data_IF_644071537467
#
_entry.id   IF_644071537467
#
_cell.length_a   1.000
_cell.length_b   1.000
_cell.length_c   1.000
_cell.angle_alpha   90.00
_cell.angle_beta   90.00
_cell.angle_gamma   90.00
#
_symmetry.space_group_name_H-M   'P 1'
#
loop_
_entity.id
_entity.type
_entity.pdbx_description
1 polymer ?
#
# COMPACT_ATOMS: atom_id res chain seq x y z
N UNK A 1 0.06 -23.48 -11.11
CA UNK A 1 0.22 -22.84 -10.48
C UNK A 1 -0.54 -21.28 -10.47
N UNK A 2 -1.52 -21.26 -9.77
CA UNK A 2 -2.55 -19.75 -9.83
C UNK A 2 -1.46 -18.89 -8.41
N UNK A 3 -0.91 -18.11 -9.40
CA UNK A 3 0.03 -17.24 -8.43
C UNK A 3 -1.29 -15.89 -7.47
N UNK A 4 -1.85 -16.25 -6.30
CA UNK A 4 -2.77 -15.89 -5.51
C UNK A 4 -2.07 -14.26 -5.31
N UNK A 5 -2.20 -13.81 -6.02
CA UNK A 5 -2.36 -12.00 -5.61
C UNK A 5 -3.48 -11.96 -4.53
N UNK A 6 -2.72 -11.80 -3.54
CA UNK A 6 -3.22 -10.95 -2.23
C UNK A 6 -3.78 -9.72 -2.71
N UNK A 7 -5.10 -9.10 -2.32
CA UNK A 7 -5.19 -7.82 -2.56
C UNK A 7 -5.45 -7.59 -0.85
N UNK A 8 -5.15 -6.88 -0.41
CA UNK A 8 -5.27 -6.03 1.00
C UNK A 8 -6.22 -4.46 0.67
N UNK A 9 -7.60 -4.76 0.78
CA UNK A 9 -8.05 -3.63 1.18
C UNK A 9 -8.18 -3.25 2.78
N UNK A 10 -7.45 -1.92 2.87
CA UNK A 10 -7.74 -1.85 4.67
C UNK A 10 -8.86 -0.29 4.34
N UNK A 11 -10.00 -0.38 5.25
CA UNK A 11 -10.65 0.39 5.63
C UNK A 11 -10.77 0.94 7.24
N UNK A 12 -9.53 1.19 7.27
CA UNK A 12 -9.38 2.60 8.57
C UNK A 12 -9.34 3.54 7.83
N UNK A 13 -9.52 4.86 8.60
CA UNK A 13 -9.27 5.96 8.22
C UNK A 13 -8.04 6.32 8.67
N UNK A 14 -7.54 5.73 7.79
CA UNK A 14 -6.04 5.84 7.48
C UNK A 14 -5.92 7.45 7.23
N UNK A 15 -4.77 8.03 8.09
CA UNK A 15 -4.24 9.44 7.65
C UNK A 15 -2.70 9.28 7.18
N UNK A 16 -2.43 10.59 6.93
CA UNK A 16 -0.81 10.56 6.31
C UNK A 16 -0.02 10.47 7.19
N UNK A 17 -0.33 10.10 8.86
CA UNK A 17 0.82 9.72 9.74
C UNK A 17 0.81 8.06 9.93
N UNK A 18 -0.39 7.81 9.90
CA UNK A 18 -0.12 6.00 9.81
C UNK A 18 0.37 5.44 8.25
N UNK A 19 0.98 6.29 7.02
CA UNK A 19 1.11 5.84 5.90
C UNK A 19 2.72 5.01 5.80
N UNK A 20 3.48 5.81 6.86
CA UNK A 20 4.92 5.13 6.87
C UNK A 20 5.02 3.45 7.99
N UNK A 21 3.93 3.39 8.74
CA UNK A 21 3.98 2.11 9.06
C UNK A 21 2.97 1.12 8.04
N UNK A 22 2.57 1.60 7.71
CA UNK A 22 2.11 0.89 6.45
C UNK A 22 2.55 0.06 5.44
N UNK A 23 3.35 1.34 5.06
CA UNK A 23 4.37 1.12 3.59
C UNK A 23 5.34 0.21 4.22
N UNK A 24 6.13 0.11 5.76
CA UNK A 24 6.87 -1.05 6.20
C UNK A 24 5.90 -2.52 6.31
N UNK A 25 4.95 -2.41 6.76
CA UNK A 25 4.12 -3.62 6.82
C UNK A 25 4.17 -4.10 5.51
N UNK A 26 3.77 -3.89 4.36
CA UNK A 26 3.14 -4.05 3.06
C UNK A 26 4.53 -4.47 2.26
N UNK A 27 6.43 -3.89 2.85
CA UNK A 27 7.39 -4.17 2.24
C UNK A 27 7.80 -5.21 3.07
N UNK A 28 7.18 -5.52 4.71
CA UNK A 28 7.68 -6.79 5.03
C UNK A 28 6.98 -8.13 4.50
N UNK A 29 5.69 -7.60 4.00
CA UNK A 29 5.10 -8.94 3.53
C UNK A 29 4.78 -9.39 2.30
N UNK A 30 5.92 -9.29 1.29
CA UNK A 30 6.53 -9.13 0.16
C UNK A 30 6.00 -10.22 -0.87
N UNK A 31 4.43 -10.53 -0.17
CA UNK A 31 3.62 -11.07 -1.33
C UNK A 31 2.30 -10.00 -2.24
N UNK A 32 2.06 -8.98 -1.24
CA UNK A 32 1.31 -8.14 -1.86
C UNK A 32 1.23 -7.31 -2.99
N UNK A 33 0.68 -7.49 -3.83
CA UNK A 33 0.28 -7.26 -5.09
C UNK A 33 -0.26 -6.44 -5.80
N UNK A 34 -1.32 -5.66 -4.88
CA UNK A 34 -2.29 -4.64 -4.88
C UNK A 34 -2.64 -4.20 -3.53
N UNK A 35 -2.84 -2.79 -3.31
CA UNK A 35 -2.78 -2.24 -2.46
C UNK A 35 -3.79 -1.10 -2.92
N UNK A 36 -5.50 -1.33 -1.66
CA UNK A 36 -6.38 -0.37 -2.18
C UNK A 36 -6.68 0.55 -0.71
N UNK A 37 -7.07 1.69 -0.81
CA UNK A 37 -6.90 2.76 -0.09
C UNK A 37 -7.70 4.10 -0.10
N UNK A 38 -9.07 3.48 -1.00
CA UNK A 38 -9.78 4.03 -1.46
C UNK A 38 -10.79 4.48 0.16
N UNK A 39 -11.40 5.66 0.12
CA UNK A 39 -12.39 5.95 1.45
C UNK A 39 -11.52 6.34 2.88
N UNK A 40 -9.95 6.59 1.79
CA UNK A 40 -9.23 7.37 3.68
C UNK A 40 -9.25 8.58 4.03
N UNK A 41 -8.68 9.09 4.89
CA UNK A 41 -8.55 10.76 4.91
C UNK A 41 -6.97 10.99 4.89
N UNK A 42 -5.98 10.40 3.75
CA UNK A 42 -5.26 10.74 3.41
C UNK A 42 -5.21 11.55 2.62
N UNK A 43 -4.04 12.01 2.47
CA UNK A 43 -3.90 13.74 1.54
C UNK A 43 -2.50 13.79 0.49
N UNK A 44 -2.52 14.66 -0.42
CA UNK A 44 -1.42 14.50 -1.16
C UNK A 44 -0.16 14.37 -0.19
N UNK A 45 -0.22 14.95 0.70
CA UNK A 45 1.50 14.54 1.37
C UNK A 45 1.57 13.18 1.68
N UNK A 46 0.66 12.38 1.26
CA UNK A 46 1.18 11.12 1.52
C UNK A 46 1.46 10.07 0.13
N UNK A 47 1.19 10.64 -0.46
CA UNK A 47 1.78 10.35 -2.21
C UNK A 47 3.20 10.24 -1.95
N UNK A 48 4.29 10.93 -2.08
CA UNK A 48 5.54 10.69 -2.35
C UNK A 48 5.97 9.42 -1.63
N UNK A 49 5.44 9.30 -0.42
CA UNK A 49 5.92 7.85 0.69
C UNK A 49 4.94 6.20 -0.33
N UNK A 50 3.82 7.00 -0.86
CA UNK A 50 2.87 6.00 -1.55
C UNK A 50 3.76 5.37 -3.05
N UNK A 51 4.44 6.20 -3.81
CA UNK A 51 5.39 5.96 -4.29
C UNK A 51 6.60 5.49 -4.36
N UNK A 52 7.21 5.95 -3.41
CA UNK A 52 8.48 5.13 -2.76
C UNK A 52 8.25 3.50 -2.26
N UNK A 53 7.23 3.34 -2.31
CA UNK A 53 6.66 1.92 -1.95
C UNK A 53 6.40 1.56 -2.38
N UNK A 54 5.90 1.98 -3.93
CA UNK A 54 6.10 1.26 -5.19
C UNK A 54 7.37 1.32 -6.10
N UNK A 55 8.32 1.61 -5.99
CA UNK A 55 9.48 1.90 -6.49
C UNK A 55 10.15 0.75 -5.49
N UNK A 56 10.07 0.49 -3.67
CA UNK A 56 10.90 -0.81 -3.03
C UNK A 56 10.33 -1.61 -3.35
N UNK A 57 8.72 -2.42 -3.39
CA UNK A 57 8.14 -3.35 -4.03
C UNK A 57 8.09 -3.49 -5.61
N UNK A 58 8.65 -4.42 -5.82
CA UNK A 58 8.59 -4.59 -7.40
C UNK A 58 7.68 -5.35 -7.89
N UNK A 59 6.75 -6.29 -7.04
CA UNK A 59 6.00 -7.15 -6.55
C UNK A 59 4.73 -6.27 -6.76
N UNK A 60 4.15 -5.26 -6.26
CA UNK A 60 3.34 -4.01 -6.16
C UNK A 60 3.07 -3.38 -7.76
N UNK A 61 1.99 -4.26 -8.19
CA UNK A 61 1.68 -3.84 -9.81
C UNK A 61 0.50 -3.09 -9.52
N UNK A 62 -0.34 -2.59 -8.54
CA UNK A 62 -1.59 -1.88 -8.41
C UNK A 62 -1.71 -0.93 -7.12
N UNK A 63 -1.87 0.49 -7.00
CA UNK A 63 -1.88 1.08 -5.91
C UNK A 63 -3.47 2.16 -6.31
N UNK A 64 -4.45 1.67 -5.52
CA UNK A 64 -5.83 2.36 -5.95
C UNK A 64 -6.40 3.17 -4.57
#
# INVERSE_FOLDING_TARGET
MQQTSEITKVYMSLTDACVDELCESVTASCTLSSLILKNNSQTDASIPRLIKLMQDCPIMSELK
#
